data_IF_539851765968
#
_entry.id   IF_539851765968
#
_cell.length_a   1.000
_cell.length_b   1.000
_cell.length_c   1.000
_cell.angle_alpha   90.00
_cell.angle_beta   90.00
_cell.angle_gamma   90.00
#
_symmetry.space_group_name_H-M   'P 1'
#
loop_
_entity.id
_entity.type
_entity.pdbx_description
1 polymer ?
#
# COMPACT_ATOMS: atom_id res chain seq x y z
N UNK A 1 20.83 45.35 42.83
CA UNK A 1 21.32 43.87 42.56
C UNK A 1 20.45 42.90 42.92
N UNK A 2 20.07 42.49 41.29
CA UNK A 2 19.44 41.11 41.66
C UNK A 2 19.94 39.65 40.04
N UNK A 3 20.09 38.97 40.19
CA UNK A 3 21.15 38.08 39.39
C UNK A 3 20.27 37.33 38.29
N UNK A 4 20.79 37.52 37.62
CA UNK A 4 20.98 36.63 36.53
C UNK A 4 20.43 35.44 36.38
N UNK A 5 19.96 34.88 36.10
CA UNK A 5 20.22 33.52 35.36
C UNK A 5 19.36 32.82 34.04
N UNK A 6 20.64 33.28 33.09
CA UNK A 6 20.61 32.23 32.10
C UNK A 6 20.01 30.26 32.11
N UNK A 7 19.30 29.96 31.36
CA UNK A 7 19.15 28.43 31.10
C UNK A 7 19.04 28.11 29.96
N UNK A 8 20.38 27.85 29.40
CA UNK A 8 20.60 27.16 28.47
C UNK A 8 19.91 26.14 27.93
N UNK A 9 18.77 25.67 27.19
CA UNK A 9 17.94 24.56 27.64
C UNK A 9 18.58 23.48 25.61
N UNK A 10 20.04 22.70 26.00
CA UNK A 10 20.27 21.44 25.04
C UNK A 10 19.44 20.82 24.77
N UNK A 11 18.86 20.99 23.76
CA UNK A 11 18.02 20.12 22.95
C UNK A 11 19.01 18.84 22.00
N UNK A 12 19.16 17.58 22.70
CA UNK A 12 19.91 16.53 22.27
C UNK A 12 18.97 16.29 20.77
N UNK A 13 19.77 16.49 19.62
CA UNK A 13 19.16 15.95 18.14
C UNK A 13 19.73 14.49 18.50
N UNK A 14 18.63 13.69 18.94
CA UNK A 14 18.48 12.21 19.10
C UNK A 14 18.88 11.75 17.07
N UNK A 15 19.69 11.41 16.86
CA UNK A 15 19.92 10.90 15.21
C UNK A 15 19.44 9.67 15.21
N UNK A 16 17.74 9.46 14.77
CA UNK A 16 17.29 8.13 14.45
C UNK A 16 17.85 7.98 13.56
N UNK A 17 19.22 6.23 13.76
CA UNK A 17 18.38 5.16 12.71
C UNK A 17 17.97 5.35 12.10
N UNK A 18 18.36 4.93 10.29
CA UNK A 18 17.69 5.01 9.45
C UNK A 18 16.46 3.52 9.78
N UNK A 19 15.50 4.11 10.20
CA UNK A 19 14.40 2.37 10.28
C UNK A 19 14.81 1.76 8.50
N UNK A 20 14.94 0.53 9.52
CA UNK A 20 14.79 -0.59 8.35
C UNK A 20 13.77 -0.47 7.28
N UNK A 21 13.78 0.18 6.26
CA UNK A 21 12.28 0.57 5.20
C UNK A 21 11.97 -0.89 5.12
N UNK A 22 10.80 -0.64 5.32
CA UNK A 22 9.91 -2.23 4.74
C UNK A 22 8.87 -1.54 4.03
N UNK A 23 8.76 -2.61 2.67
CA UNK A 23 8.09 -1.72 1.93
C UNK A 23 6.24 -2.08 2.75
N UNK A 24 5.26 -1.55 2.71
CA UNK A 24 4.21 -0.90 2.71
C UNK A 24 3.27 -1.55 1.86
N UNK A 25 1.99 -2.30 2.32
CA UNK A 25 0.86 -2.46 1.43
C UNK A 25 -0.26 -2.59 1.89
N UNK A 26 -1.18 -1.89 1.31
CA UNK A 26 -2.30 -1.63 2.05
C UNK A 26 -3.49 -1.67 1.23
N UNK A 27 -4.36 -2.86 1.12
CA UNK A 27 -5.68 -2.73 0.18
C UNK A 27 -7.22 -2.48 1.73
N UNK A 28 -7.51 -1.59 1.20
CA UNK A 28 -8.64 -0.88 1.78
C UNK A 28 -10.10 -1.14 0.52
N UNK A 29 -11.30 -1.47 1.43
CA UNK A 29 -12.55 -0.96 0.69
C UNK A 29 -12.81 0.13 0.99
N UNK A 30 -13.87 0.42 -0.20
CA UNK A 30 -15.16 1.75 -0.18
C UNK A 30 -15.30 1.83 1.30
N UNK A 31 -15.55 2.43 2.00
CA UNK A 31 -16.73 2.92 3.22
C UNK A 31 -18.09 3.79 3.39
N UNK A 32 -18.94 3.13 3.64
CA UNK A 32 -20.14 4.31 3.55
C UNK A 32 -19.74 5.40 4.24
N UNK A 33 -20.20 6.58 3.41
CA UNK A 33 -20.61 7.98 4.46
C UNK A 33 -20.76 7.94 5.94
N UNK A 34 -22.22 7.26 6.16
CA UNK A 34 -22.73 7.09 6.94
C UNK A 34 -22.01 6.03 8.59
N UNK A 35 -20.83 5.23 8.14
CA UNK A 35 -19.99 4.71 8.77
C UNK A 35 -19.42 5.60 9.92
N UNK A 36 -19.66 5.99 10.95
CA UNK A 36 -19.09 6.20 12.04
C UNK A 36 -17.56 6.73 11.75
N UNK A 37 -16.90 7.28 12.29
CA UNK A 37 -15.72 7.97 12.07
C UNK A 37 -14.30 7.27 12.97
N UNK A 38 -14.67 6.20 13.81
CA UNK A 38 -13.75 4.93 14.14
C UNK A 38 -13.94 3.83 13.05
N UNK A 39 -14.65 3.64 11.83
CA UNK A 39 -14.59 2.55 11.07
C UNK A 39 -14.34 3.09 9.54
N UNK A 40 -14.44 4.15 9.24
CA UNK A 40 -14.11 4.94 8.14
C UNK A 40 -13.11 5.91 8.18
N UNK A 41 -12.32 6.75 7.11
CA UNK A 41 -11.94 7.88 7.10
C UNK A 41 -12.09 8.43 5.13
N UNK A 42 -11.95 9.68 5.33
CA UNK A 42 -11.94 10.16 4.03
C UNK A 42 -10.92 10.18 3.47
N UNK A 43 -10.97 10.17 2.03
CA UNK A 43 -9.45 10.11 1.23
C UNK A 43 -9.71 10.52 -0.25
N UNK A 44 -8.90 11.26 -0.87
CA UNK A 44 -8.99 12.02 -1.93
C UNK A 44 -8.55 10.76 -3.63
N UNK A 45 -9.60 10.08 -4.07
CA UNK A 45 -9.40 9.19 -4.56
C UNK A 45 -8.26 9.84 -6.28
N UNK A 46 -7.77 8.76 -6.43
CA UNK A 46 -7.34 9.02 -7.84
C UNK A 46 -8.47 9.64 -9.04
N UNK A 47 -9.33 9.33 -8.94
CA UNK A 47 -10.63 10.31 -10.15
C UNK A 47 -10.53 11.34 -9.40
N UNK A 48 -10.39 11.89 -8.53
CA UNK A 48 -10.46 13.38 -8.12
C UNK A 48 -11.86 13.42 -7.14
N UNK A 49 -12.16 11.92 -6.69
CA UNK A 49 -13.43 12.38 -5.67
C UNK A 49 -13.11 12.08 -4.22
N UNK A 50 -14.16 13.19 -3.50
CA UNK A 50 -13.82 12.27 -1.95
C UNK A 50 -14.64 11.45 -1.68
N UNK A 51 -14.10 10.20 -1.12
CA UNK A 51 -14.50 9.18 -0.57
C UNK A 51 -14.29 8.25 0.72
N UNK A 52 -15.24 7.68 1.17
CA UNK A 52 -14.73 7.42 2.48
C UNK A 52 -14.32 5.77 2.07
N UNK A 53 -12.85 5.21 2.92
CA UNK A 53 -12.42 4.08 2.87
C UNK A 53 -12.76 3.63 4.54
N UNK A 54 -12.45 2.11 4.22
CA UNK A 54 -12.41 1.35 5.83
C UNK A 54 -11.00 1.84 6.36
N UNK A 55 -10.75 2.05 7.83
CA UNK A 55 -9.40 2.23 8.33
C UNK A 55 -8.99 1.05 7.88
N UNK A 56 -9.20 -0.14 8.59
CA UNK A 56 -9.04 -1.81 8.37
C UNK A 56 -8.67 -1.51 7.25
N UNK A 57 -7.16 -2.12 6.54
CA UNK A 57 -6.82 -2.68 5.75
C UNK A 57 -7.02 -4.75 5.41
N UNK A 58 -7.58 -4.56 4.44
CA UNK A 58 -8.13 -6.06 4.05
C UNK A 58 -7.35 -7.17 4.11
N UNK A 59 -6.15 -6.63 2.86
CA UNK A 59 -4.75 -6.94 2.80
C UNK A 59 -3.68 -6.47 3.11
N UNK A 60 -2.42 -6.64 3.45
CA UNK A 60 -1.26 -5.82 4.16
C UNK A 60 -0.17 -7.05 3.36
N UNK A 61 1.10 -6.02 3.52
CA UNK A 61 2.27 -6.16 3.15
C UNK A 61 2.55 -8.27 3.78
N UNK A 62 2.46 -8.39 4.39
CA UNK A 62 2.28 -9.85 4.88
C UNK A 62 1.69 -10.87 4.28
N UNK A 63 0.64 -10.70 3.29
CA UNK A 63 -0.22 -11.11 2.75
C UNK A 63 0.67 -11.67 0.94
N UNK A 64 1.51 -11.05 0.84
CA UNK A 64 2.20 -10.64 -0.01
C UNK A 64 3.53 -11.56 -0.33
N UNK A 65 3.33 -12.67 -1.14
CA UNK A 65 4.29 -13.46 -1.22
C UNK A 65 5.52 -13.59 -2.29
N UNK A 66 4.94 -12.60 -3.12
CA UNK A 66 6.07 -12.42 -4.43
C UNK A 66 5.61 -11.50 -5.21
N UNK A 67 6.62 -10.78 -5.81
CA UNK A 67 5.69 -9.94 -6.88
C UNK A 67 6.67 -9.76 -8.26
N UNK A 68 6.48 -9.51 -9.45
CA UNK A 68 6.83 -9.54 -11.03
C UNK A 68 6.46 -7.79 -11.53
N UNK A 69 7.86 -7.31 -11.53
CA UNK A 69 7.59 -5.60 -11.31
C UNK A 69 7.40 -5.57 -13.37
N UNK A 70 7.53 -4.64 -13.77
CA UNK A 70 7.32 -3.91 -15.47
C UNK A 70 7.18 -2.73 -15.44
N UNK A 71 7.83 -2.05 -16.57
CA UNK A 71 7.73 -1.13 -17.42
C UNK A 71 6.50 -0.39 -17.41
N UNK A 72 5.88 0.12 -16.73
CA UNK A 72 4.28 0.75 -17.13
C UNK A 72 4.16 1.29 -18.37
N UNK A 73 3.08 1.56 -18.86
CA UNK A 73 2.59 1.87 -20.24
C UNK A 73 3.14 3.40 -20.94
N UNK A 74 3.08 3.88 -19.39
CA UNK A 74 3.32 5.38 -19.34
C UNK A 74 4.74 5.58 -19.34
N UNK A 75 5.96 4.74 -19.48
CA UNK A 75 7.13 5.19 -20.06
C UNK A 75 7.54 5.45 -18.54
N UNK A 76 7.08 5.33 -17.70
CA UNK A 76 7.53 6.60 -16.45
C UNK A 76 8.45 6.21 -15.46
N UNK A 77 6.47 5.14 -14.89
CA UNK A 77 6.82 4.38 -13.70
C UNK A 77 6.90 3.21 -13.74
N UNK A 78 6.89 2.41 -13.20
CA UNK A 78 6.92 0.54 -12.80
C UNK A 78 5.86 0.36 -12.74
N UNK A 79 4.79 -0.74 -13.07
CA UNK A 79 3.66 -1.24 -12.62
C UNK A 79 4.27 -2.61 -11.38
N UNK A 80 3.33 -3.57 -10.74
CA UNK A 80 4.02 -4.66 -10.84
C UNK A 80 2.66 -6.01 -10.44
N UNK A 81 3.16 -7.01 -11.24
CA UNK A 81 1.77 -7.69 -10.53
C UNK A 81 2.42 -8.51 -9.10
N UNK A 82 1.45 -8.32 -7.74
CA UNK A 82 1.26 -9.06 -6.66
C UNK A 82 0.79 -10.13 -6.75
N UNK A 83 1.70 -11.70 -6.09
CA UNK A 83 1.38 -12.44 -5.75
C UNK A 83 1.12 -12.90 -4.28
N UNK A 84 -0.20 -12.76 -4.30
CA UNK A 84 -0.32 -13.38 -2.75
C UNK A 84 -0.42 -14.54 -2.45
N UNK A 85 -0.05 -15.12 -0.86
CA UNK A 85 0.07 -16.14 -0.38
C UNK A 85 -1.00 -16.91 0.33
N UNK A 86 -1.63 -17.83 0.94
CA UNK A 86 -2.94 -18.38 1.12
C UNK A 86 -3.58 -17.80 1.28
N UNK A 87 -3.16 -17.22 2.64
CA UNK A 87 -4.63 -16.26 3.26
C UNK A 87 -4.64 -15.03 2.53
N UNK A 88 -3.99 -14.12 2.08
CA UNK A 88 -4.16 -13.08 0.90
C UNK A 88 -5.17 -13.91 -0.06
N UNK A 89 -4.85 -14.74 -0.34
CA UNK A 89 -5.59 -15.31 -2.06
C UNK A 89 -7.00 -15.59 -1.41
N UNK A 90 -7.06 -16.14 -0.03
CA UNK A 90 -8.65 -16.37 0.29
C UNK A 90 -9.58 -15.12 0.93
N UNK A 91 -8.85 -14.64 1.60
CA UNK A 91 -9.00 -12.69 1.51
C UNK A 91 -9.41 -11.89 0.41
N UNK A 92 -8.66 -11.94 -0.89
CA UNK A 92 -9.20 -11.49 -2.12
C UNK A 92 -10.14 -11.94 -2.54
N UNK A 93 -10.36 -13.06 -2.66
CA UNK A 93 -11.65 -14.06 -2.89
C UNK A 93 -13.06 -13.73 -2.38
N UNK A 94 -13.16 -13.61 -1.15
CA UNK A 94 -13.78 -13.54 0.26
C UNK A 94 -14.57 -11.89 -0.30
N UNK A 95 -13.47 -10.90 -0.30
CA UNK A 95 -13.41 -9.40 -0.63
C UNK A 95 -14.07 -9.10 -1.68
N UNK A 96 -13.76 -10.06 -3.11
CA UNK A 96 -14.27 -9.96 -4.68
C UNK A 96 -15.48 -10.32 -4.48
N UNK A 97 -16.25 -10.94 -3.61
CA UNK A 97 -17.73 -11.70 -4.00
C UNK A 97 -18.24 -10.81 -3.21
N UNK A 98 -17.91 -10.20 -1.97
CA UNK A 98 -18.97 -9.72 -1.14
C UNK A 98 -19.16 -7.95 -1.24
N UNK A 99 -18.01 -7.70 -2.15
CA UNK A 99 -17.25 -5.97 -2.24
C UNK A 99 -17.68 -5.92 -4.02
N UNK A 100 -18.50 -6.78 -4.45
CA UNK A 100 -18.69 -6.69 -5.94
C UNK A 100 -19.94 -5.72 -6.19
N UNK A 101 -19.19 -4.42 -7.22
CA UNK A 101 -19.73 -3.40 -7.88
C UNK A 101 -19.06 -2.29 -6.47
N UNK A 102 -18.39 -2.56 -5.98
CA UNK A 102 -17.54 -0.88 -5.39
C UNK A 102 -15.99 -1.10 -5.63
N UNK A 103 -15.49 -0.10 -5.06
CA UNK A 103 -13.87 0.18 -5.08
C UNK A 103 -13.15 -0.50 -4.38
N UNK A 104 -11.70 -0.85 -4.12
CA UNK A 104 -10.55 -0.52 -3.47
C UNK A 104 -9.81 -0.29 -3.73
N UNK A 105 -9.26 0.53 -2.67
CA UNK A 105 -7.88 1.57 -3.00
C UNK A 105 -6.47 0.98 -2.56
N UNK A 106 -5.98 1.06 -3.17
CA UNK A 106 -3.94 0.47 -3.41
C UNK A 106 -3.62 1.38 -2.42
N UNK A 107 -2.29 1.09 -1.54
CA UNK A 107 -1.84 1.99 -1.03
C UNK A 107 -0.52 1.21 -1.01
N UNK A 108 0.89 1.63 -1.34
CA UNK A 108 2.34 1.50 -1.25
C UNK A 108 3.02 2.50 -0.71
N UNK A 109 3.46 2.68 0.54
CA UNK A 109 4.43 3.37 1.51
C UNK A 109 3.31 4.90 1.74
N UNK A 110 2.05 4.33 2.33
CA UNK A 110 1.17 5.62 2.24
C UNK A 110 0.40 6.30 1.15
N UNK A 111 1.16 6.32 0.11
CA UNK A 111 0.77 6.31 -1.27
C UNK A 111 -0.33 5.71 -2.23
N UNK A 112 -1.34 6.51 -2.64
CA UNK A 112 -2.81 6.05 -3.14
C UNK A 112 -2.28 5.70 -4.44
N UNK A 113 -1.93 3.98 -5.25
CA UNK A 113 -1.21 4.18 -6.63
C UNK A 113 -2.40 3.43 -7.30
N UNK A 114 -3.49 3.09 -6.81
CA UNK A 114 -4.91 2.74 -7.99
C UNK A 114 -5.95 2.52 -6.89
N UNK A 115 -6.97 2.51 -8.03
CA UNK A 115 -8.32 2.36 -7.75
C UNK A 115 -9.04 1.11 -8.57
N UNK A 116 -9.16 0.17 -7.89
CA UNK A 116 -9.59 -0.77 -8.74
C UNK A 116 -11.16 -1.05 -8.32
N UNK A 117 -12.06 -1.49 -9.35
CA UNK A 117 -13.64 -1.73 -9.56
C UNK A 117 -13.16 -3.55 -9.62
N UNK A 118 -14.53 -3.67 -8.31
CA UNK A 118 -14.22 -5.06 -8.23
C UNK A 118 -15.64 -5.44 -8.70
N UNK A 119 -15.48 -5.81 -10.37
CA UNK A 119 -16.40 -6.28 -11.45
C UNK A 119 -17.03 -7.87 -11.26
N UNK A 120 -15.59 -8.74 -10.78
CA UNK A 120 -16.02 -10.34 -10.80
C UNK A 120 -15.43 -10.59 -9.39
N UNK A 121 -15.54 -11.80 -9.13
CA UNK A 121 -14.76 -12.80 -8.38
C UNK A 121 -13.16 -13.04 -8.52
N UNK A 122 -12.34 -12.73 -8.01
CA UNK A 122 -10.65 -12.69 -8.06
C UNK A 122 -10.16 -13.97 -7.01
N UNK A 123 -10.24 -15.12 -7.66
CA UNK A 123 -9.60 -16.27 -6.76
C UNK A 123 -8.11 -16.70 -7.00
N UNK A 124 -7.55 -16.03 -7.83
CA UNK A 124 -5.95 -16.73 -8.43
C UNK A 124 -5.35 -16.00 -7.30
N UNK A 125 -5.44 -14.83 -6.41
CA UNK A 125 -4.68 -14.26 -5.21
C UNK A 125 -3.40 -13.30 -5.97
N UNK A 126 -3.80 -12.77 -7.36
CA UNK A 126 -3.20 -11.77 -7.71
C UNK A 126 -3.85 -10.42 -7.72
N UNK A 127 -3.02 -9.78 -7.76
CA UNK A 127 -3.29 -7.86 -7.70
C UNK A 127 -2.48 -7.13 -8.65
N UNK A 128 -3.07 -6.86 -9.72
CA UNK A 128 -2.41 -5.81 -10.28
C UNK A 128 -2.10 -4.16 -10.56
N UNK A 129 -0.84 -3.94 -10.24
CA UNK A 129 -0.78 -2.70 -9.66
C UNK A 129 0.07 -2.24 -11.32
N UNK A 130 -1.07 -0.87 -12.15
CA UNK A 130 -0.91 -0.94 -13.23
C UNK A 130 0.48 -0.04 -13.73
N UNK A 131 0.60 1.12 -12.75
CA UNK A 131 1.69 1.98 -12.92
C UNK A 131 1.73 2.82 -11.20
N UNK A 132 2.70 3.94 -11.39
CA UNK A 132 3.02 4.77 -10.40
C UNK A 132 3.66 4.06 -9.00
N UNK A 133 4.86 2.81 -9.51
CA UNK A 133 5.28 2.43 -8.73
C UNK A 133 7.27 3.08 -9.30
N UNK A 134 7.96 3.56 -8.14
CA UNK A 134 9.15 4.05 -8.47
C UNK A 134 10.24 3.20 -8.25
N UNK A 135 11.30 3.08 -8.66
CA UNK A 135 12.78 2.22 -8.78
C UNK A 135 12.71 2.39 -7.51
N UNK A 136 12.54 3.16 -6.76
CA UNK A 136 12.81 2.88 -5.47
C UNK A 136 11.49 1.87 -4.45
N UNK A 137 10.73 2.25 -4.64
CA UNK A 137 9.61 1.10 -4.45
C UNK A 137 9.83 -0.26 -4.97
N UNK A 138 10.02 -0.92 -6.27
CA UNK A 138 10.62 -1.73 -7.15
C UNK A 138 11.56 -2.36 -6.23
N UNK A 139 13.10 -1.85 -5.37
CA UNK A 139 13.88 -2.10 -4.80
C UNK A 139 13.49 -2.10 -3.27
N UNK A 140 12.84 -1.59 -2.86
CA UNK A 140 12.09 -2.12 -1.18
C UNK A 140 10.94 -3.42 -1.32
N UNK A 141 10.60 -3.24 -2.37
CA UNK A 141 9.78 -4.54 -2.86
C UNK A 141 10.29 -6.00 -2.89
N UNK A 142 11.74 -5.65 -3.06
CA UNK A 142 12.98 -6.78 -3.89
C UNK A 142 13.64 -7.26 -2.67
N UNK A 143 13.65 -6.37 -1.74
CA UNK A 143 13.74 -6.67 -0.18
C UNK A 143 13.57 -7.54 0.41
N UNK A 144 12.10 -7.23 0.60
CA UNK A 144 11.00 -7.69 1.51
C UNK A 144 10.21 -9.48 1.23
N UNK A 145 9.82 -9.36 -0.42
CA UNK A 145 9.48 -9.81 -1.31
C UNK A 145 9.89 -10.39 -2.26
N UNK A 146 9.60 -12.23 -2.79
CA UNK A 146 10.11 -12.30 -3.77
C UNK A 146 10.05 -12.20 -5.31
N UNK A 147 10.98 -11.46 -5.73
CA UNK A 147 11.29 -11.40 -7.48
C UNK A 147 10.63 -12.55 -7.83
N UNK A 148 9.52 -12.54 -8.71
CA UNK A 148 9.00 -13.25 -10.10
C UNK A 148 9.96 -13.04 -11.45
N UNK A 149 10.32 -13.71 -12.12
CA UNK A 149 10.85 -13.81 -13.82
C UNK A 149 12.04 -13.14 -13.56
N UNK A 150 12.72 -13.19 -12.72
CA UNK A 150 14.16 -12.90 -12.84
C UNK A 150 14.61 -14.52 -13.74
N UNK A 151 14.98 -14.25 -14.55
CA UNK A 151 15.97 -14.92 -15.46
C UNK A 151 17.31 -15.48 -14.64
N UNK A 152 17.35 -16.58 -14.10
CA UNK A 152 19.08 -16.85 -13.57
C UNK A 152 19.87 -16.85 -14.63
N UNK A 153 20.73 -15.52 -14.98
CA UNK A 153 21.80 -15.89 -15.50
C UNK A 153 22.46 -17.52 -14.93
N UNK A 154 22.34 -18.73 -15.92
CA UNK A 154 23.27 -19.69 -15.56
C UNK A 154 24.47 -19.21 -15.99
#
# INVERSE_FOLDING_TARGET
MRNALAGALLFLFAASAPAMSHCTFRLHAAASENDGAAFAQPIRALSGKNVFIEKTAWLTERDVKAFYPYRSADGASYGALLQLDDHGRTVLDTLSVERRGSSLFVFVDGRALTELQVDRRVSDGKIYLASGLTEADIKLMAKDWKVLGRRQKK
#
